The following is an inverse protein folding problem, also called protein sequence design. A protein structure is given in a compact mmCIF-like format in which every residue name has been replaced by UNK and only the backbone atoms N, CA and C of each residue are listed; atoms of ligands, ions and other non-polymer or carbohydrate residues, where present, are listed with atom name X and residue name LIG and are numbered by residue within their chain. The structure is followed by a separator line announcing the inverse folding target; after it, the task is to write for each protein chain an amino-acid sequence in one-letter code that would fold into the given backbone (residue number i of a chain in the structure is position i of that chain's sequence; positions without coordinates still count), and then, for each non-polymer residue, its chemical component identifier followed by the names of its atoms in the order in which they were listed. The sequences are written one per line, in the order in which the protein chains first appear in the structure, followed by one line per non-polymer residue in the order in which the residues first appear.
data_IF_509894216618
#
_entry.id   IF_509894216618
#
_cell.length_a   1.000
_cell.length_b   1.000
_cell.length_c   1.000
_cell.angle_alpha   90.00
_cell.angle_beta   90.00
_cell.angle_gamma   90.00
#
_symmetry.space_group_name_H-M   'P 1'
#
loop_
_entity.id
_entity.type
_entity.pdbx_description
1 polymer ?
#
# COMPACT_ATOMS: atom_id res chain seq x y z
N UNK A 1 11.14 -70.62 -9.72
CA UNK A 1 10.90 -69.98 -8.12
C UNK A 1 10.86 -68.82 -8.16
N UNK A 2 10.12 -67.68 -8.72
CA UNK A 2 8.62 -67.44 -7.82
C UNK A 2 8.17 -67.21 -6.74
N UNK A 3 8.54 -65.73 -6.65
CA UNK A 3 7.56 -65.85 -4.98
C UNK A 3 6.94 -63.89 -5.61
N UNK A 4 6.10 -64.19 -5.36
CA UNK A 4 4.83 -63.04 -5.23
C UNK A 4 4.05 -63.38 -4.40
N UNK A 5 2.76 -62.74 -3.86
CA UNK A 5 2.77 -61.51 -2.73
C UNK A 5 2.49 -61.61 -1.62
N UNK A 6 2.30 -60.22 -1.07
CA UNK A 6 1.34 -59.91 0.48
C UNK A 6 0.87 -58.38 -0.28
N UNK A 7 -0.66 -58.60 -0.07
CA UNK A 7 -1.82 -57.79 0.29
C UNK A 7 -1.55 -56.97 1.53
N UNK A 8 -2.07 -55.93 2.00
CA UNK A 8 -3.38 -55.08 1.96
C UNK A 8 -3.19 -53.83 3.24
N UNK A 9 -4.07 -53.19 2.92
CA UNK A 9 -4.75 -51.80 3.28
C UNK A 9 -4.37 -51.32 4.32
N UNK A 10 -4.33 -50.06 5.16
CA UNK A 10 -5.92 -49.79 5.47
C UNK A 10 -5.98 -48.02 5.07
N UNK A 11 -7.29 -47.47 4.67
CA UNK A 11 -7.63 -46.40 4.92
C UNK A 11 -8.59 -46.49 6.09
N UNK A 12 -7.87 -45.03 6.41
CA UNK A 12 -9.25 -44.20 7.68
C UNK A 12 -10.05 -43.27 6.52
N UNK A 13 -11.66 -43.26 6.70
CA UNK A 13 -12.28 -42.33 6.25
C UNK A 13 -12.60 -41.57 7.63
N UNK A 14 -12.83 -40.31 7.47
CA UNK A 14 -13.77 -39.02 8.56
C UNK A 14 -14.67 -38.32 7.67
N UNK A 15 -16.17 -38.36 7.86
CA UNK A 15 -17.17 -38.10 7.46
C UNK A 15 -17.84 -36.96 7.52
N UNK A 16 -18.29 -36.31 6.10
CA UNK A 16 -19.34 -35.25 6.39
C UNK A 16 -20.77 -35.71 6.53
N UNK A 17 -21.59 -34.62 7.61
CA UNK A 17 -22.78 -34.85 7.44
C UNK A 17 -23.48 -33.99 6.10
N UNK A 18 -23.98 -33.80 5.46
CA UNK A 18 -25.03 -33.11 4.39
C UNK A 18 -26.10 -31.87 4.96
N UNK A 19 -26.21 -30.78 5.22
CA UNK A 19 -27.53 -29.96 4.82
C UNK A 19 -28.66 -30.48 5.10
N UNK A 20 -29.42 -28.84 5.64
CA UNK A 20 -30.43 -28.00 5.67
C UNK A 20 -31.90 -28.60 6.54
N UNK A 21 -32.10 -27.61 7.53
CA UNK A 21 -33.42 -27.61 7.47
C UNK A 21 -33.51 -25.85 7.68
N UNK A 22 -34.52 -25.18 7.05
CA UNK A 22 -35.00 -23.29 7.40
C UNK A 22 -35.89 -23.48 8.30
N UNK A 23 -35.58 -22.50 8.89
CA UNK A 23 -36.89 -21.24 9.22
C UNK A 23 -36.94 -19.93 9.52
N UNK A 24 -36.83 -18.66 8.95
CA UNK A 24 -36.21 -17.51 9.30
C UNK A 24 -37.09 -16.63 10.65
N UNK A 25 -37.21 -16.61 11.39
CA UNK A 25 -38.08 -15.74 12.45
C UNK A 25 -37.66 -16.41 14.33
N UNK A 26 -36.67 -15.69 15.04
CA UNK A 26 -36.13 -15.91 16.38
C UNK A 26 -34.79 -15.77 16.64
N UNK A 27 -33.95 -15.21 16.56
CA UNK A 27 -33.34 -14.46 17.59
C UNK A 27 -33.26 -13.31 17.65
N UNK A 28 -34.05 -12.28 18.24
CA UNK A 28 -33.79 -11.47 18.75
C UNK A 28 -33.97 -11.75 20.35
N UNK A 29 -32.97 -11.12 21.15
CA UNK A 29 -33.03 -10.82 22.60
C UNK A 29 -32.10 -11.77 23.59
N UNK A 30 -30.48 -11.30 23.44
CA UNK A 30 -29.89 -10.99 25.15
C UNK A 30 -29.70 -12.10 25.53
N UNK A 31 -28.25 -12.70 26.06
CA UNK A 31 -28.26 -12.62 27.33
C UNK A 31 -26.41 -12.89 27.51
N UNK A 32 -25.77 -11.48 27.80
CA UNK A 32 -24.48 -12.27 28.54
C UNK A 32 -23.77 -11.01 29.05
N UNK A 33 -23.26 -11.19 30.01
CA UNK A 33 -23.46 -10.75 31.67
C UNK A 33 -22.56 -8.77 31.40
N UNK A 34 -23.35 -8.23 33.02
CA UNK A 34 -22.52 -7.06 33.03
C UNK A 34 -21.33 -7.18 34.22
N UNK A 35 -20.35 -6.52 34.25
CA UNK A 35 -19.77 -6.28 35.71
C UNK A 35 -19.68 -4.51 35.71
N UNK A 36 -19.80 -4.08 37.00
CA UNK A 36 -19.88 -2.87 37.05
C UNK A 36 -18.67 -1.95 37.27
N UNK A 37 -18.64 -0.76 37.91
CA UNK A 37 -17.81 0.14 38.11
C UNK A 37 -16.23 0.64 37.06
N UNK A 38 -16.03 1.84 36.57
CA UNK A 38 -16.47 2.74 37.93
C UNK A 38 -16.72 3.87 37.12
N UNK A 39 -17.25 4.91 37.43
CA UNK A 39 -18.31 5.94 36.84
C UNK A 39 -17.35 7.67 36.94
N UNK A 40 -15.89 7.46 36.77
CA UNK A 40 -15.49 8.12 37.30
C UNK A 40 -14.39 9.23 36.10
N UNK A 41 -14.34 9.01 35.49
CA UNK A 41 -13.56 9.53 34.15
C UNK A 41 -14.35 10.36 33.27
N UNK A 42 -15.76 10.20 33.54
CA UNK A 42 -16.40 11.59 32.95
C UNK A 42 -16.82 13.31 33.36
N UNK A 43 -16.13 13.02 34.73
CA UNK A 43 -16.27 13.96 35.80
C UNK A 43 -15.07 15.04 35.82
N UNK A 44 -14.08 14.61 34.94
CA UNK A 44 -12.74 15.25 36.09
C UNK A 44 -12.20 16.10 34.55
N UNK A 45 -13.11 16.46 33.40
CA UNK A 45 -12.85 17.44 32.24
C UNK A 45 -13.64 18.73 32.37
N UNK A 46 -14.26 18.90 32.42
CA UNK A 46 -15.25 20.15 32.96
C UNK A 46 -14.61 21.21 34.31
N UNK A 47 -13.56 21.22 34.69
CA UNK A 47 -13.21 22.03 36.27
C UNK A 47 -11.43 22.16 36.00
N UNK A 48 -10.89 22.64 34.16
CA UNK A 48 -9.80 23.09 34.44
C UNK A 48 -10.09 24.82 33.76
N UNK A 49 -11.38 25.07 33.29
CA UNK A 49 -11.76 26.47 32.95
C UNK A 49 -11.89 27.24 34.09
N UNK A 50 -11.11 28.15 34.47
CA UNK A 50 -11.05 28.85 35.19
C UNK A 50 -9.62 28.51 36.19
N UNK A 51 -8.90 29.77 35.86
CA UNK A 51 -7.90 30.58 36.82
C UNK A 51 -6.56 30.67 35.80
N UNK A 52 -5.85 32.01 35.25
CA UNK A 52 -4.48 32.10 35.38
C UNK A 52 -4.64 32.67 33.81
N UNK A 53 -5.63 34.42 34.41
CA UNK A 53 -4.74 35.90 33.33
C UNK A 53 -3.72 35.60 33.42
N UNK A 54 -2.50 35.74 32.35
CA UNK A 54 -1.05 36.34 32.28
C UNK A 54 -0.54 36.25 31.09
N UNK A 55 -0.20 37.76 30.51
CA UNK A 55 0.48 38.44 30.05
C UNK A 55 1.49 37.21 28.85
N UNK A 56 1.28 37.36 27.33
CA UNK A 56 2.53 37.06 26.54
C UNK A 56 2.85 37.41 25.52
N UNK A 57 4.18 38.63 25.43
CA UNK A 57 4.39 39.49 24.77
C UNK A 57 4.34 38.75 23.44
N UNK A 58 4.02 39.71 22.12
CA UNK A 58 3.94 39.18 21.01
C UNK A 58 5.48 39.00 20.39
N UNK A 59 5.90 38.17 19.88
CA UNK A 59 7.45 37.84 19.28
C UNK A 59 6.52 37.33 17.94
N UNK A 60 7.53 38.02 16.50
CA UNK A 60 7.16 37.90 15.16
C UNK A 60 6.81 36.71 14.59
N UNK A 61 5.48 36.09 14.05
CA UNK A 61 5.39 35.00 13.33
C UNK A 61 6.72 34.75 12.33
N UNK A 62 7.00 33.74 12.18
CA UNK A 62 8.23 33.20 11.57
C UNK A 62 7.06 32.54 10.41
N UNK A 63 7.10 33.08 9.51
CA UNK A 63 6.77 32.21 8.44
C UNK A 63 6.48 31.05 8.03
N UNK A 64 5.89 30.08 8.58
CA UNK A 64 6.22 28.88 7.94
C UNK A 64 5.85 28.53 6.57
N UNK A 65 6.75 28.72 6.19
CA UNK A 65 6.78 28.16 4.49
C UNK A 65 5.62 26.91 4.20
N UNK A 66 4.89 26.66 4.23
CA UNK A 66 3.69 25.81 3.85
C UNK A 66 4.64 25.64 2.08
N UNK A 67 5.34 24.92 1.88
CA UNK A 67 5.45 23.71 0.60
C UNK A 67 4.01 22.96 0.08
N UNK A 68 3.28 23.37 -0.79
CA UNK A 68 2.04 22.86 -0.93
C UNK A 68 2.40 21.63 -1.87
N UNK A 69 2.24 20.44 -0.96
CA UNK A 69 2.37 19.07 -1.45
C UNK A 69 1.98 18.74 -3.02
N UNK A 70 2.78 19.24 -3.97
CA UNK A 70 1.99 18.97 -5.58
C UNK A 70 1.30 17.59 -5.92
N UNK A 71 0.58 17.13 -5.28
CA UNK A 71 -0.58 15.93 -6.08
C UNK A 71 -1.43 16.46 -7.23
N UNK A 72 -1.55 15.64 -8.02
CA UNK A 72 -2.86 16.05 -9.34
C UNK A 72 -3.92 16.09 -8.76
N UNK A 73 -4.43 17.21 -9.37
CA UNK A 73 -6.25 17.78 -9.22
C UNK A 73 -7.07 16.09 -9.08
N UNK A 74 -6.61 15.37 -10.01
CA UNK A 74 -7.34 14.39 -9.90
C UNK A 74 -7.14 13.48 -9.17
N UNK A 75 -5.88 13.21 -8.44
CA UNK A 75 -5.98 12.45 -7.21
C UNK A 75 -6.40 13.23 -5.75
N UNK A 76 -6.27 14.52 -5.96
CA UNK A 76 -6.54 15.57 -4.61
C UNK A 76 -8.85 15.59 -5.16
N UNK A 77 -8.75 15.59 -6.12
CA UNK A 77 -10.58 15.20 -5.84
C UNK A 77 -11.12 13.66 -5.59
N UNK A 78 -10.22 12.65 -6.01
CA UNK A 78 -10.93 11.69 -5.92
C UNK A 78 -10.41 11.24 -3.89
N UNK A 79 -9.78 11.71 -3.38
CA UNK A 79 -8.90 11.95 -1.63
C UNK A 79 -10.51 12.93 -1.06
N UNK A 80 -11.10 13.88 -2.29
CA UNK A 80 -11.92 15.26 -1.42
C UNK A 80 -13.49 14.13 -1.57
N UNK A 81 -13.67 13.79 -2.83
CA UNK A 81 -15.09 12.77 -2.97
C UNK A 81 -15.16 11.78 -2.52
N UNK A 82 -14.07 11.01 -2.30
CA UNK A 82 -13.99 9.91 -2.35
C UNK A 82 -14.47 8.50 -4.07
N UNK A 83 -14.54 9.48 -4.94
CA UNK A 83 -14.68 8.85 -6.10
C UNK A 83 -13.21 8.75 -7.03
N UNK A 84 -13.06 7.87 -7.38
CA UNK A 84 -12.15 7.50 -8.55
C UNK A 84 -12.10 7.18 -9.91
N UNK A 85 -11.55 7.21 -11.04
CA UNK A 85 -11.74 7.20 -11.77
C UNK A 85 -11.79 5.92 -12.04
N UNK A 86 -12.31 5.53 -13.07
CA UNK A 86 -12.62 3.99 -13.35
C UNK A 86 -11.42 4.08 -14.46
N UNK A 87 -10.19 3.43 -14.25
CA UNK A 87 -9.88 3.49 -16.16
C UNK A 87 -9.19 1.93 -16.17
N UNK A 88 -10.00 1.27 -16.32
CA UNK A 88 -10.11 -0.22 -16.53
C UNK A 88 -9.33 -0.62 -17.59
N UNK A 89 -10.17 -0.18 -18.63
CA UNK A 89 -9.90 0.27 -20.56
C UNK A 89 -8.62 0.48 -20.51
N UNK A 90 -7.86 1.28 -19.69
CA UNK A 90 -6.88 2.04 -20.57
C UNK A 90 -5.73 0.76 -19.55
N UNK A 91 -5.94 0.33 -18.06
CA UNK A 91 -4.96 -0.76 -17.70
C UNK A 91 -5.03 -1.90 -18.45
N UNK A 92 -6.02 -2.42 -19.50
CA UNK A 92 -6.45 -3.72 -20.38
C UNK A 92 -6.00 -3.38 -21.01
N UNK A 93 -5.62 -1.83 -21.81
CA UNK A 93 -5.24 -2.03 -23.12
C UNK A 93 -3.62 -1.50 -23.25
N UNK A 94 -3.03 -1.32 -22.04
CA UNK A 94 -1.33 -1.40 -21.68
C UNK A 94 -1.17 -2.87 -21.36
N UNK A 95 -1.68 -3.41 -20.84
CA UNK A 95 -1.67 -5.01 -20.54
C UNK A 95 -1.34 -5.68 -21.60
N UNK A 96 -2.50 -5.52 -22.98
CA UNK A 96 -2.79 -6.11 -24.13
C UNK A 96 -1.55 -5.80 -24.67
N UNK A 97 -1.76 -4.51 -25.22
CA UNK A 97 -0.27 -4.08 -25.96
C UNK A 97 0.78 -4.62 -25.87
N UNK A 98 1.30 -4.59 -23.88
CA UNK A 98 2.37 -5.45 -24.07
C UNK A 98 2.42 -7.11 -23.62
N UNK A 99 1.18 -7.33 -23.83
CA UNK A 99 0.71 -8.39 -24.09
C UNK A 99 1.08 -9.10 -25.49
N UNK A 100 0.46 -8.48 -26.65
CA UNK A 100 0.40 -8.58 -27.74
C UNK A 100 1.30 -7.84 -28.54
N UNK A 101 2.34 -7.35 -28.34
CA UNK A 101 3.16 -6.90 -29.12
C UNK A 101 4.31 -7.87 -28.72
N UNK A 102 4.39 -8.86 -29.86
CA UNK A 102 5.75 -9.41 -30.93
C UNK A 102 6.40 -8.69 -32.00
N UNK A 103 5.92 -7.19 -31.23
CA UNK A 103 6.72 -6.12 -32.37
C UNK A 103 8.31 -5.70 -31.52
N UNK A 104 8.78 -6.27 -32.51
CA UNK A 104 10.33 -5.23 -33.21
C UNK A 104 11.85 -5.56 -31.35
N UNK A 105 10.86 -5.32 -30.30
CA UNK A 105 11.66 -5.54 -28.97
C UNK A 105 11.89 -6.65 -28.29
N UNK A 106 11.23 -7.72 -29.18
CA UNK A 106 11.45 -8.99 -28.26
C UNK A 106 12.47 -9.91 -29.28
N UNK A 107 13.13 -9.25 -30.63
CA UNK A 107 14.41 -9.84 -31.35
C UNK A 107 15.61 -9.32 -30.74
N UNK A 108 15.61 -8.80 -29.97
CA UNK A 108 16.87 -7.90 -29.26
C UNK A 108 17.23 -8.73 -27.91
N UNK A 109 16.46 -9.52 -27.35
CA UNK A 109 16.66 -10.19 -26.05
C UNK A 109 16.23 -11.70 -26.10
N UNK A 110 17.96 -12.23 -26.14
CA UNK A 110 18.22 -13.73 -25.51
C UNK A 110 17.96 -14.07 -23.88
N UNK A 111 16.65 -14.27 -23.85
CA UNK A 111 16.28 -15.13 -22.72
C UNK A 111 14.28 -14.95 -22.37
N UNK A 112 13.93 -15.63 -22.82
CA UNK A 112 12.31 -15.80 -21.99
C UNK A 112 11.53 -14.99 -21.55
N UNK A 113 10.43 -14.99 -22.42
CA UNK A 113 8.91 -14.51 -22.33
C UNK A 113 8.71 -14.33 -20.77
N UNK A 114 9.46 -13.82 -19.90
CA UNK A 114 8.21 -13.83 -18.27
C UNK A 114 8.01 -12.59 -18.10
N UNK A 115 6.57 -12.86 -18.05
CA UNK A 115 5.60 -11.89 -16.94
C UNK A 115 5.91 -11.68 -15.39
N UNK A 116 7.49 -11.10 -15.33
CA UNK A 116 8.24 -11.30 -14.34
C UNK A 116 8.02 -10.02 -13.42
N UNK A 117 7.68 -8.95 -14.06
CA UNK A 117 7.66 -7.49 -13.50
C UNK A 117 6.57 -7.56 -12.55
N UNK A 118 6.15 -6.43 -11.74
CA UNK A 118 5.58 -6.19 -10.75
C UNK A 118 5.90 -4.80 -10.03
N UNK A 119 4.61 -4.02 -9.74
CA UNK A 119 4.59 -2.44 -9.03
C UNK A 119 5.12 -2.90 -7.36
N UNK A 120 5.56 -2.38 -6.40
CA UNK A 120 5.75 -2.05 -5.71
C UNK A 120 5.29 -0.64 -4.93
N UNK A 121 5.27 -0.91 -3.71
CA UNK A 121 5.33 0.51 -3.06
C UNK A 121 5.90 0.51 -1.80
N UNK A 122 6.31 1.05 -1.19
CA UNK A 122 7.09 1.44 0.22
C UNK A 122 6.41 2.39 0.96
N UNK A 123 5.69 2.34 2.38
CA UNK A 123 4.90 2.63 3.08
C UNK A 123 5.47 3.14 4.34
N UNK A 124 5.06 4.27 5.09
CA UNK A 124 5.51 4.58 6.42
C UNK A 124 4.54 4.01 7.16
N UNK A 125 4.46 3.10 8.08
CA UNK A 125 3.87 2.65 8.71
C UNK A 125 3.35 3.71 9.99
N UNK A 126 4.29 4.28 10.42
CA UNK A 126 3.67 5.82 11.05
C UNK A 126 2.71 6.51 10.91
N UNK A 127 2.45 6.49 9.52
CA UNK A 127 1.25 7.38 9.11
C UNK A 127 0.35 6.18 8.75
N UNK A 128 0.48 4.90 8.39
CA UNK A 128 -0.59 4.39 8.21
C UNK A 128 -1.64 3.71 9.68
N UNK A 129 -0.40 3.22 10.35
CA UNK A 129 -0.83 3.05 11.87
C UNK A 129 -2.27 1.75 12.11
N UNK A 130 -1.57 0.67 11.42
CA UNK A 130 -2.33 -0.49 10.88
C UNK A 130 -3.35 -0.23 10.31
N UNK A 131 -4.10 0.73 9.28
CA UNK A 131 -4.76 1.08 8.60
C UNK A 131 -5.76 0.10 8.58
N UNK A 132 -5.91 -1.31 8.11
CA UNK A 132 -6.52 -2.21 8.05
C UNK A 132 -7.46 -2.84 8.81
N UNK A 133 -6.50 -2.90 9.89
CA UNK A 133 -7.58 -3.49 10.98
C UNK A 133 -8.56 -2.26 11.60
N UNK A 134 -7.83 -0.64 11.70
CA UNK A 134 -8.72 0.11 12.13
C UNK A 134 -10.12 0.58 11.59
N UNK A 135 -10.13 -0.01 10.44
CA UNK A 135 -10.83 0.46 9.32
C UNK A 135 -12.58 -0.91 9.56
N UNK A 136 -12.01 -1.91 9.79
CA UNK A 136 -12.34 -3.04 10.09
C UNK A 136 -13.57 -3.12 11.47
N UNK A 137 -12.97 -1.63 12.72
CA UNK A 137 -13.54 -1.28 13.86
C UNK A 137 -14.17 0.18 14.16
N UNK A 138 -14.32 0.64 12.68
CA UNK A 138 -14.33 2.34 12.90
C UNK A 138 -15.19 2.61 11.88
N UNK A 139 -16.33 3.72 12.35
CA UNK A 139 -17.18 4.34 11.78
C UNK A 139 -16.82 5.81 10.55
N UNK A 140 -15.01 5.20 10.88
CA UNK A 140 -14.52 6.37 9.39
C UNK A 140 -15.45 6.98 8.40
N UNK A 141 -14.94 8.26 7.80
CA UNK A 141 -15.91 8.64 7.23
C UNK A 141 -15.41 8.06 5.70
N UNK A 142 -16.03 8.19 4.71
CA UNK A 142 -15.74 7.81 3.30
C UNK A 142 -14.44 8.52 2.72
N UNK A 143 -13.39 7.53 2.46
CA UNK A 143 -11.71 8.44 2.04
C UNK A 143 -11.03 8.88 2.59
N UNK A 144 -10.98 8.49 3.83
CA UNK A 144 -9.87 8.39 5.05
C UNK A 144 -8.84 7.15 5.17
N UNK A 145 -9.34 6.55 4.72
CA UNK A 145 -8.77 5.34 4.87
C UNK A 145 -7.79 5.41 3.79
N UNK A 146 -8.33 5.93 2.14
CA UNK A 146 -7.81 6.00 0.97
C UNK A 146 -6.64 7.38 1.24
N UNK A 147 -7.08 8.42 1.63
CA UNK A 147 -6.02 9.23 2.15
C UNK A 147 -4.72 9.29 2.90
N UNK A 148 -5.30 8.34 3.65
CA UNK A 148 -3.92 7.86 4.74
C UNK A 148 -2.79 7.02 4.41
N UNK A 149 -3.93 6.27 3.40
CA UNK A 149 -2.82 5.42 2.62
C UNK A 149 -1.51 5.61 1.60
N UNK A 150 -2.27 6.95 0.49
CA UNK A 150 -2.11 7.60 -0.06
C UNK A 150 -0.65 8.46 0.50
N UNK A 151 -1.37 9.17 1.69
CA UNK A 151 0.34 10.05 2.21
C UNK A 151 1.24 9.21 2.83
N UNK A 152 1.09 7.57 3.23
CA UNK A 152 2.25 6.75 3.68
C UNK A 152 3.02 6.71 2.78
N UNK A 153 2.79 6.83 1.34
CA UNK A 153 3.51 6.15 0.19
C UNK A 153 4.85 7.12 -0.10
N UNK A 154 5.99 6.49 0.55
CA UNK A 154 7.01 7.70 0.26
C UNK A 154 8.02 7.24 -1.02
N UNK A 155 7.67 5.78 -1.70
CA UNK A 155 8.23 5.34 -2.92
C UNK A 155 7.08 4.61 -3.92
N UNK A 156 7.56 4.18 -5.04
CA UNK A 156 7.21 3.96 -5.95
C UNK A 156 7.89 3.16 -7.13
N UNK A 157 7.87 1.60 -7.12
CA UNK A 157 8.85 1.12 -7.85
C UNK A 157 8.43 0.16 -9.08
N UNK A 158 9.17 0.16 -10.18
CA UNK A 158 9.13 -1.51 -10.46
C UNK A 158 9.93 -2.66 -10.43
N UNK A 159 9.45 -3.74 -9.63
CA UNK A 159 10.14 -4.34 -9.07
C UNK A 159 10.31 -5.68 -9.84
N UNK A 160 11.32 -6.74 -9.82
CA UNK A 160 11.53 -8.04 -10.41
C UNK A 160 12.63 -8.48 -9.63
N UNK A 161 11.83 -10.19 -9.45
CA UNK A 161 13.03 -11.23 -8.24
C UNK A 161 13.36 -9.93 -6.88
N UNK A 162 13.67 -10.38 -6.28
CA UNK A 162 14.10 -9.71 -5.04
C UNK A 162 14.39 -8.06 -5.01
N UNK A 163 13.87 -7.33 -5.51
CA UNK A 163 14.34 -5.81 -5.86
C UNK A 163 13.67 -5.15 -4.66
N UNK A 164 12.49 -5.48 -4.22
CA UNK A 164 12.18 -4.59 -3.28
C UNK A 164 13.17 -4.76 -1.68
N UNK A 165 13.60 -5.90 -1.25
CA UNK A 165 15.00 -6.42 -0.55
C UNK A 165 15.96 -5.61 -0.86
N UNK A 166 16.26 -5.41 -1.88
CA UNK A 166 17.78 -4.27 -2.39
C UNK A 166 17.46 -3.26 -1.40
N UNK A 167 16.06 -2.89 -1.02
CA UNK A 167 16.52 -1.17 -0.71
C UNK A 167 16.42 -1.32 0.69
N UNK A 168 16.16 -2.37 1.45
CA UNK A 168 15.87 -3.01 2.35
C UNK A 168 17.55 -3.22 3.47
N UNK A 169 18.00 -4.43 2.37
CA UNK A 169 19.64 -4.68 2.51
C UNK A 169 20.55 -3.14 2.31
N UNK A 170 20.70 -2.11 1.37
CA UNK A 170 20.93 -1.02 1.42
C UNK A 170 20.80 -0.47 2.38
N UNK A 171 20.00 -0.41 3.45
CA UNK A 171 19.81 0.26 5.03
C UNK A 171 20.31 -0.20 5.66
N UNK A 172 20.41 -1.70 5.65
CA UNK A 172 21.18 -2.21 6.53
C UNK A 172 22.68 -2.14 6.57
N UNK A 173 23.05 -1.91 5.56
CA UNK A 173 24.44 -1.98 5.01
C UNK A 173 24.95 -0.60 5.76
N UNK A 174 23.98 0.57 5.66
CA UNK A 174 23.83 1.83 6.35
C UNK A 174 23.87 1.84 7.84
N UNK A 175 23.33 0.95 8.61
CA UNK A 175 23.10 0.87 10.20
C UNK A 175 24.73 0.29 10.52
N UNK A 176 25.18 -0.64 9.67
CA UNK A 176 26.24 -1.12 10.03
C UNK A 176 27.71 -0.21 9.79
N UNK A 177 27.52 0.70 8.43
CA UNK A 177 28.46 1.59 8.39
C UNK A 177 28.00 2.99 7.71
N UNK A 178 27.67 3.84 8.98
CA UNK A 178 26.53 4.78 9.25
C UNK A 178 27.65 6.27 7.90
N UNK A 179 29.20 5.97 7.59
CA UNK A 179 29.69 6.50 6.95
C UNK A 179 29.69 6.37 5.03
N UNK A 180 28.54 5.58 4.47
CA UNK A 180 28.33 5.23 3.65
C UNK A 180 26.83 6.29 2.87
N UNK A 181 26.96 6.85 1.75
CA UNK A 181 26.33 7.99 1.36
C UNK A 181 24.36 7.15 1.22
N UNK A 182 23.72 8.26 1.94
CA UNK A 182 22.62 7.98 1.45
C UNK A 182 21.81 8.08 0.73
N UNK A 183 20.40 7.93 -0.28
CA UNK A 183 19.49 8.60 -0.78
C UNK A 183 18.34 8.55 -0.06
N UNK A 184 17.94 9.52 -0.71
CA UNK A 184 16.54 9.66 0.02
C UNK A 184 15.46 8.75 0.79
N UNK A 185 15.07 7.83 -0.47
CA UNK A 185 14.45 6.44 0.31
C UNK A 185 14.82 5.59 1.24
N UNK A 186 16.58 5.66 0.68
CA UNK A 186 17.02 4.97 2.51
C UNK A 186 17.27 5.46 3.69
N UNK A 187 17.24 6.86 3.69
CA UNK A 187 17.27 7.99 4.67
C UNK A 187 15.35 7.84 5.16
N UNK A 188 14.62 7.72 4.43
CA UNK A 188 13.15 7.58 4.91
C UNK A 188 13.10 5.94 5.44
N UNK A 189 13.56 5.16 5.04
CA UNK A 189 13.28 3.30 5.33
C UNK A 189 14.21 3.69 6.85
N UNK A 190 15.42 4.13 7.21
CA UNK A 190 15.99 4.45 8.77
C UNK A 190 15.48 5.24 9.47
N UNK A 191 14.92 6.26 8.95
CA UNK A 191 13.82 7.15 10.04
C UNK A 191 12.63 6.36 10.12
N UNK A 192 11.80 5.22 9.66
CA UNK A 192 10.82 4.67 10.03
C UNK A 192 11.49 3.63 11.21
N UNK A 193 12.52 2.83 10.62
CA UNK A 193 13.25 2.22 11.59
C UNK A 193 13.59 2.65 13.12
N UNK A 194 14.00 4.02 12.96
CA UNK A 194 14.66 4.52 14.53
C UNK A 194 13.76 4.81 14.95
N UNK A 195 12.27 5.15 14.80
CA UNK A 195 10.48 5.02 15.71
C UNK A 195 10.22 3.52 15.97
N UNK A 196 11.45 2.54 15.92
CA UNK A 196 10.82 1.59 16.32
C UNK A 196 9.58 0.57 15.81
N UNK A 197 9.38 1.34 14.28
CA UNK A 197 8.36 1.29 13.75
C UNK A 197 9.02 -0.24 11.91
N UNK A 198 8.30 -0.69 11.39
CA UNK A 198 8.47 -1.34 9.96
C UNK A 198 8.61 -0.77 8.88
N UNK A 199 9.22 -0.93 7.90
CA UNK A 199 8.33 -0.57 6.53
C UNK A 199 7.55 -1.31 5.91
N UNK A 200 6.15 -0.84 4.91
CA UNK A 200 4.94 -1.66 4.56
C UNK A 200 6.18 -1.81 3.34
N UNK A 201 6.17 -2.70 2.66
CA UNK A 201 6.22 -2.87 1.07
C UNK A 201 5.54 -3.58 0.59
N UNK A 202 4.55 -3.46 0.20
CA UNK A 202 3.37 -3.57 -0.97
C UNK A 202 3.91 -4.14 -2.25
N UNK A 203 3.01 -5.03 -2.90
CA UNK A 203 3.38 -5.60 -4.07
C UNK A 203 2.38 -5.64 -4.48
N UNK A 204 2.26 -5.22 -5.94
CA UNK A 204 0.62 -5.24 -6.39
C UNK A 204 1.38 -5.56 -8.35
N UNK A 205 0.67 -5.55 -8.44
CA UNK A 205 0.16 -5.84 -10.47
C UNK A 205 1.23 -7.00 -10.84
N UNK A 206 1.32 -7.96 -10.53
CA UNK A 206 2.21 -9.35 -10.39
C UNK A 206 1.34 -9.80 -12.23
N UNK A 207 3.12 -10.14 -12.25
CA UNK A 207 2.94 -11.16 -13.87
C UNK A 207 2.85 -10.05 -14.66
N UNK A 208 2.97 -8.80 -14.95
CA UNK A 208 3.11 -8.04 -15.98
C UNK A 208 4.32 -7.66 -16.37
N UNK A 209 4.16 -7.76 -17.80
CA UNK A 209 5.01 -7.23 -18.60
C UNK A 209 6.41 -5.85 -18.42
N UNK A 210 7.47 -6.17 -18.46
CA UNK A 210 8.35 -4.98 -17.95
C UNK A 210 7.62 -3.39 -18.45
N UNK A 211 7.47 -3.80 -19.50
CA UNK A 211 7.13 -1.89 -20.17
C UNK A 211 5.79 -1.64 -19.50
N UNK A 212 4.82 -2.65 -19.57
CA UNK A 212 3.75 -2.49 -18.95
C UNK A 212 3.71 -1.54 -17.25
N UNK A 213 4.70 -2.42 -16.43
CA UNK A 213 5.61 -2.26 -15.03
C UNK A 213 5.83 -1.11 -15.28
N UNK A 214 6.88 -0.46 -15.87
CA UNK A 214 7.03 1.05 -16.03
C UNK A 214 6.02 2.07 -16.31
N UNK A 215 5.04 1.66 -17.25
CA UNK A 215 4.24 2.54 -17.75
C UNK A 215 3.27 2.97 -16.37
N UNK A 216 2.93 1.72 -16.04
CA UNK A 216 1.96 1.73 -14.20
C UNK A 216 2.75 3.00 -13.32
N UNK A 217 4.13 2.78 -13.24
CA UNK A 217 5.07 3.54 -12.06
C UNK A 217 4.87 4.58 -12.62
N UNK A 218 5.28 4.97 -13.75
CA UNK A 218 4.87 6.24 -14.53
C UNK A 218 3.66 6.92 -14.24
N UNK A 219 2.52 6.69 -14.29
CA UNK A 219 1.48 6.98 -14.05
C UNK A 219 1.19 6.92 -12.32
N UNK A 220 1.44 6.28 -11.90
CA UNK A 220 1.02 6.33 -10.31
C UNK A 220 1.82 7.42 -9.74
N UNK A 221 3.41 7.28 -10.05
CA UNK A 221 4.13 8.74 -10.27
C UNK A 221 3.56 10.23 -10.37
N UNK A 222 3.21 10.30 -12.01
CA UNK A 222 2.17 11.51 -11.86
C UNK A 222 0.96 11.65 -11.09
N UNK A 223 0.38 11.09 -10.34
CA UNK A 223 -0.82 11.18 -9.83
C UNK A 223 -0.14 11.53 -8.42
N UNK A 224 0.68 10.87 -7.93
CA UNK A 224 0.93 11.73 -6.27
C UNK A 224 2.21 12.82 -6.82
N UNK A 225 2.70 13.06 -7.64
CA UNK A 225 3.79 13.90 -8.14
C UNK A 225 4.81 13.63 -6.80
N UNK A 226 6.04 13.95 -8.03
CA UNK A 226 7.65 13.55 -7.70
C UNK A 226 8.15 14.61 -5.83
N UNK A 227 7.07 15.28 -5.50
CA UNK A 227 7.65 16.29 -4.57
C UNK A 227 6.92 15.47 -2.94
N UNK A 228 6.05 14.50 -3.24
CA UNK A 228 5.53 13.79 -2.08
C UNK A 228 6.72 12.75 -2.03
N UNK A 229 7.66 12.19 -2.88
CA UNK A 229 8.11 10.93 -2.84
C UNK A 229 9.72 11.22 -2.50
N UNK A 230 10.17 9.87 -2.54
CA UNK A 230 11.62 9.47 -2.28
C UNK A 230 12.34 8.87 -3.71
N UNK A 231 11.29 8.96 -4.75
CA UNK A 231 11.96 8.88 -5.82
C UNK A 231 12.54 10.05 -6.94
N UNK A 232 13.88 9.58 -7.11
CA UNK A 232 15.15 10.76 -7.53
C UNK A 232 14.26 11.25 -9.22
N UNK A 233 13.54 10.70 -9.58
CA UNK A 233 12.88 10.97 -11.00
C UNK A 233 11.18 10.45 -11.03
N UNK A 234 11.01 10.88 -12.35
CA UNK A 234 9.73 10.74 -12.86
C UNK A 234 9.71 9.49 -13.78
N UNK A 235 8.53 8.33 -13.81
CA UNK A 235 8.39 6.87 -14.50
C UNK A 235 8.49 7.77 -16.09
N UNK A 236 9.01 6.64 -16.65
CA UNK A 236 9.15 6.83 -18.18
C UNK A 236 7.36 5.91 -18.86
N UNK A 237 7.01 6.67 -19.28
CA UNK A 237 5.32 5.88 -20.12
C UNK A 237 6.09 5.49 -21.95
N UNK A 238 5.78 4.30 -22.23
CA UNK A 238 5.70 3.51 -23.24
C UNK A 238 4.83 3.15 -23.60
N UNK A 239 5.02 2.65 -25.03
CA UNK A 239 3.94 2.02 -26.21
C UNK A 239 2.87 3.39 -26.73
N UNK A 240 1.80 2.89 -26.18
CA UNK A 240 0.40 3.91 -26.78
C UNK A 240 0.56 5.20 -25.69
N UNK A 241 0.65 5.19 -24.48
CA UNK A 241 0.73 5.72 -23.46
C UNK A 241 1.47 7.06 -23.63
N UNK A 242 2.22 6.80 -24.15
CA UNK A 242 3.13 8.17 -24.73
C UNK A 242 2.30 9.52 -25.60
N UNK A 243 1.38 9.12 -26.23
CA UNK A 243 0.46 9.44 -27.00
C UNK A 243 -0.73 10.09 -25.80
N UNK A 244 -0.87 9.22 -24.30
CA UNK A 244 -1.89 9.66 -24.18
C UNK A 244 -2.05 11.20 -23.23
N UNK A 245 -2.95 11.97 -22.71
CA UNK A 245 -2.92 13.64 -22.65
C UNK A 245 -2.37 13.38 -21.19
N UNK A 246 -1.65 13.61 -20.37
CA UNK A 246 -1.64 14.16 -19.26
C UNK A 246 -2.93 13.86 -17.93
N UNK A 247 -3.24 14.47 -17.88
CA UNK A 247 -5.06 13.67 -17.81
C UNK A 247 -5.18 12.24 -17.24
N UNK A 248 -5.39 11.59 -18.48
CA UNK A 248 -5.45 10.12 -18.66
C UNK A 248 -4.94 9.34 -17.70
N UNK A 249 -2.95 9.89 -17.72
CA UNK A 249 -1.91 9.21 -17.15
C UNK A 249 -2.18 9.64 -15.63
N UNK A 250 -2.45 10.51 -15.28
CA UNK A 250 -3.07 10.58 -13.67
C UNK A 250 -4.04 9.92 -13.43
N UNK A 251 -5.38 10.14 -14.40
CA UNK A 251 -6.27 9.40 -13.55
C UNK A 251 -6.13 7.63 -13.94
N UNK A 252 -4.94 7.10 -14.89
CA UNK A 252 -4.81 6.03 -14.58
C UNK A 252 -4.32 5.77 -13.07
N UNK A 253 -3.34 6.67 -12.65
CA UNK A 253 -2.33 6.70 -11.73
C UNK A 253 -2.99 6.65 -10.18
N UNK A 254 -4.43 7.26 -10.41
CA UNK A 254 -5.18 7.51 -9.21
C UNK A 254 -6.12 6.35 -9.38
N UNK A 255 -6.65 5.60 -10.76
CA UNK A 255 -7.54 4.36 -10.69
C UNK A 255 -6.18 3.03 -10.29
N UNK A 256 -5.30 2.99 -10.28
CA UNK A 256 -4.06 2.00 -9.75
C UNK A 256 -3.73 2.44 -8.49
N UNK A 257 -3.99 3.59 -8.06
CA UNK A 257 -3.39 4.15 -6.62
C UNK A 257 -4.74 3.25 -5.44
N UNK A 258 -5.83 3.23 -5.98
CA UNK A 258 -6.84 3.00 -5.51
C UNK A 258 -6.61 1.20 -5.47
N UNK A 259 -6.64 0.68 -6.68
CA UNK A 259 -6.78 -1.13 -6.82
C UNK A 259 -5.21 -1.12 -5.51
N UNK A 260 -4.57 -0.95 -5.10
CA UNK A 260 -3.14 -0.81 -4.86
C UNK A 260 -3.75 -0.95 -3.07
N UNK A 261 -4.62 0.27 -2.79
CA UNK A 261 -5.37 0.21 -1.54
C UNK A 261 -6.05 -1.39 -1.42
N UNK A 262 -6.80 -1.35 -2.03
CA UNK A 262 -7.65 -2.46 -1.84
C UNK A 262 -6.93 -3.46 -1.83
N UNK A 263 -5.88 -3.86 -2.62
CA UNK A 263 -4.69 -4.80 -2.52
C UNK A 263 -4.43 -5.39 -0.55
N UNK A 264 -3.53 -3.62 -0.31
CA UNK A 264 -3.57 -3.71 1.09
C UNK A 264 -4.79 -3.96 1.92
N UNK A 265 -5.36 -3.31 2.02
CA UNK A 265 -6.78 -3.89 2.78
C UNK A 265 -6.77 -5.58 3.08
N UNK A 266 -6.84 -6.05 1.65
CA UNK A 266 -6.96 -7.25 2.09
C UNK A 266 -5.62 -8.44 2.25
N UNK A 267 -4.36 -7.94 2.02
CA UNK A 267 -3.70 -8.64 2.67
C UNK A 267 -2.49 -7.98 4.05
N UNK A 268 -3.24 -6.72 4.29
CA UNK A 268 -3.10 -6.54 5.89
C UNK A 268 -1.68 -5.82 5.23
N UNK A 269 -1.46 -4.94 6.61
CA UNK A 269 -0.13 -4.42 6.77
C UNK A 269 0.78 -5.01 7.51
N UNK A 270 1.81 -5.58 6.48
CA UNK A 270 2.90 -6.77 6.70
C UNK A 270 4.40 -5.12 7.07
N UNK A 271 4.49 -5.59 8.46
CA UNK A 271 5.61 -4.61 8.21
C UNK A 271 7.45 -4.87 8.32
N UNK A 272 8.74 -4.39 7.70
CA UNK A 272 9.69 -5.18 7.59
C UNK A 272 10.70 -4.33 8.11
N UNK A 273 10.98 -4.85 9.71
CA UNK A 273 12.07 -4.50 10.36
C UNK A 273 13.43 -4.51 10.09
N UNK A 274 14.33 -4.30 10.48
CA UNK A 274 16.11 -4.60 10.35
C UNK A 274 16.21 -6.12 10.62
N UNK A 275 15.43 -6.68 11.85
CA UNK A 275 15.56 -8.36 11.71
C UNK A 275 14.81 -9.59 10.59
N UNK A 276 13.80 -8.57 10.08
CA UNK A 276 13.20 -9.29 9.35
C UNK A 276 13.78 -9.55 8.00
N UNK A 277 15.36 -8.78 7.80
CA UNK A 277 16.13 -8.85 6.71
C UNK A 277 17.50 -9.55 6.87
N UNK A 278 17.11 -10.55 5.54
CA UNK A 278 18.34 -11.91 6.69
C UNK A 278 19.30 -11.46 5.00
#
# INVERSE_FOLDING_TARGET
MTGEPFSKRTQFDCPLPARKASNPELRSQIHVPLLPSTRDVVLNQARRRRIGTQSQKTHPRARAHRGDVQISMELARALHSGTVPDCRALDDALAREFDTSLSVFAKARRGGQAKCCFNYLLLDSRVTKRLPNDLSASCSPPGTGFATFVGAIFYVGKGSRSRPYQHFIQALDHLRCPRLKSNAKVKQILAVWKADCGVVSLHCFQSAAPLAALTREACIIDALGLSSLTNAKHGEVHGEAKHWKPAQRRNLGVHLLHRAFLIYLAEGERQLRPWDIN
#
